data_IF_787026774044
#
_entry.id   IF_787026774044
#
_cell.length_a   1.000
_cell.length_b   1.000
_cell.length_c   1.000
_cell.angle_alpha   90.00
_cell.angle_beta   90.00
_cell.angle_gamma   90.00
#
_symmetry.space_group_name_H-M   'P 1'
#
loop_
_entity.id
_entity.type
_entity.pdbx_description
1 polymer ?
#
# COMPACT_ATOMS: atom_id res chain seq x y z
N UNK A 1 11.86 14.11 -3.41
CA UNK A 1 11.77 12.64 -3.86
C UNK A 1 11.58 12.09 -2.58
N UNK A 2 10.41 11.36 -3.13
CA UNK A 2 9.34 10.47 -2.41
C UNK A 2 10.16 8.96 -1.33
N UNK A 3 10.11 8.98 0.09
CA UNK A 3 10.77 7.99 0.59
C UNK A 3 10.12 6.65 0.83
N UNK A 4 10.14 5.94 1.14
CA UNK A 4 9.41 4.42 1.40
C UNK A 4 9.56 4.79 3.25
N UNK A 5 10.30 5.38 3.55
CA UNK A 5 10.24 4.94 5.34
C UNK A 5 9.58 5.82 5.57
N UNK A 6 8.75 6.83 5.16
CA UNK A 6 8.30 7.07 5.75
C UNK A 6 6.62 6.68 5.77
N UNK A 7 6.29 6.10 4.45
CA UNK A 7 5.16 5.31 4.69
C UNK A 7 4.91 3.90 5.08
N UNK A 8 6.31 2.84 4.92
CA UNK A 8 6.28 2.02 5.52
C UNK A 8 5.71 1.60 6.81
N UNK A 9 6.45 2.39 8.06
CA UNK A 9 5.39 2.39 9.40
C UNK A 9 4.12 2.59 9.51
N UNK A 10 3.32 3.69 8.50
CA UNK A 10 2.26 3.83 8.69
C UNK A 10 1.53 2.88 7.65
N UNK A 11 1.94 2.21 6.82
CA UNK A 11 0.70 1.06 6.06
C UNK A 11 1.12 -0.48 7.41
N UNK A 12 2.20 -0.67 8.13
CA UNK A 12 2.67 -1.42 9.19
C UNK A 12 1.64 -1.00 10.13
N UNK A 13 1.36 -0.21 10.65
CA UNK A 13 0.37 0.28 11.61
C UNK A 13 -1.04 -0.16 11.36
N UNK A 14 -0.98 -0.22 10.30
CA UNK A 14 -2.92 -0.90 10.06
C UNK A 14 -2.85 -2.58 9.87
N UNK A 15 -1.54 -2.83 9.63
CA UNK A 15 -1.75 -4.62 9.41
C UNK A 15 -1.72 -5.18 10.93
N UNK A 16 -2.03 -6.41 10.84
CA UNK A 16 -1.83 -7.35 11.93
C UNK A 16 -0.61 -8.41 12.23
N UNK A 17 -0.47 -8.46 13.58
CA UNK A 17 0.49 -9.68 14.21
C UNK A 17 0.55 -10.68 13.10
N UNK A 18 1.47 -11.58 13.45
CA UNK A 18 1.45 -13.44 12.95
C UNK A 18 0.12 -13.89 12.82
N UNK A 19 -0.25 -14.19 11.77
CA UNK A 19 -2.20 -15.10 11.96
C UNK A 19 -1.76 -16.11 11.55
N UNK A 20 -2.37 -17.43 11.94
CA UNK A 20 -2.16 -18.69 11.08
C UNK A 20 -3.53 -19.27 11.03
N UNK A 21 -4.33 -19.09 10.73
CA UNK A 21 -6.02 -19.80 10.78
C UNK A 21 -5.61 -20.68 9.74
N UNK A 22 -5.97 -22.14 10.16
CA UNK A 22 -6.09 -23.11 9.11
C UNK A 22 -7.26 -22.66 7.88
N UNK A 23 -8.47 -21.94 8.27
CA UNK A 23 -9.46 -21.96 7.63
C UNK A 23 -8.60 -20.64 6.90
N UNK A 24 -8.00 -20.18 6.59
CA UNK A 24 -7.44 -19.21 5.57
C UNK A 24 -6.63 -19.50 4.82
N UNK A 25 -7.33 -19.65 3.38
CA UNK A 25 -6.66 -20.41 2.11
C UNK A 25 -5.50 -19.56 1.66
N UNK A 26 -5.46 -18.28 2.06
CA UNK A 26 -4.09 -17.46 2.15
C UNK A 26 -3.27 -17.64 2.99
N UNK A 27 -3.02 -18.76 3.97
CA UNK A 27 -1.77 -18.84 5.15
C UNK A 27 -1.65 -18.26 5.89
N UNK A 28 -0.73 -18.71 6.50
CA UNK A 28 -0.26 -17.69 7.52
C UNK A 28 0.58 -16.74 7.16
N UNK A 29 -0.07 -15.03 7.79
CA UNK A 29 0.41 -13.64 7.18
C UNK A 29 1.15 -13.07 8.69
N UNK A 30 1.86 -12.21 7.97
CA UNK A 30 3.12 -11.51 9.77
C UNK A 30 3.21 -10.39 8.85
N UNK A 31 2.78 -9.04 9.88
CA UNK A 31 2.96 -7.30 9.01
C UNK A 31 2.78 -7.52 7.74
N UNK A 32 1.27 -8.25 7.03
CA UNK A 32 1.12 -7.94 5.91
C UNK A 32 1.49 -8.63 4.35
N UNK A 33 2.77 -9.22 4.87
CA UNK A 33 3.53 -10.29 4.60
C UNK A 33 2.91 -11.88 4.27
N UNK A 34 2.34 -12.28 3.47
CA UNK A 34 1.62 -13.92 3.26
C UNK A 34 3.55 -14.91 3.26
N UNK A 35 2.55 -16.16 3.63
CA UNK A 35 3.63 -17.47 3.47
C UNK A 35 3.97 -17.48 2.19
N UNK A 36 3.27 -17.37 1.43
CA UNK A 36 3.71 -17.61 -0.22
C UNK A 36 4.57 -16.66 -0.67
N UNK A 37 4.47 -15.12 -0.46
CA UNK A 37 5.20 -14.20 -0.63
C UNK A 37 6.37 -14.63 -0.33
N UNK A 38 6.85 -14.40 1.30
CA UNK A 38 8.11 -14.86 2.11
C UNK A 38 8.82 -16.15 1.35
N UNK A 39 8.06 -16.60 0.90
CA UNK A 39 8.81 -18.49 0.20
C UNK A 39 9.23 -17.56 -0.94
N UNK A 40 8.89 -17.01 -1.55
CA UNK A 40 9.30 -16.55 -2.74
C UNK A 40 10.67 -15.08 -2.64
N UNK A 41 10.39 -14.74 -1.77
CA UNK A 41 10.96 -13.41 -2.20
C UNK A 41 12.25 -12.95 -0.75
N UNK A 42 11.73 -13.94 0.34
CA UNK A 42 12.35 -13.82 1.57
C UNK A 42 13.63 -14.49 1.67
N UNK A 43 14.19 -14.93 2.82
CA UNK A 43 14.88 -15.89 3.26
C UNK A 43 14.85 -16.60 3.96
N UNK A 44 15.70 -17.69 3.83
CA UNK A 44 15.88 -18.88 5.34
C UNK A 44 16.37 -17.88 6.44
N UNK A 45 15.44 -17.71 7.40
CA UNK A 45 16.22 -16.42 8.49
C UNK A 45 16.03 -17.01 9.86
N UNK A 46 15.84 -18.24 10.16
CA UNK A 46 16.39 -19.72 11.36
C UNK A 46 17.66 -20.10 10.95
N UNK A 47 17.78 -20.09 10.18
CA UNK A 47 19.25 -20.95 9.35
C UNK A 47 18.75 -22.77 9.70
N UNK A 48 17.57 -23.25 9.17
CA UNK A 48 17.24 -24.60 9.20
C UNK A 48 17.39 -24.65 8.04
N UNK A 49 18.09 -24.28 7.03
CA UNK A 49 17.68 -24.81 5.54
C UNK A 49 16.22 -24.55 4.63
N UNK A 50 14.99 -24.33 5.02
CA UNK A 50 14.04 -24.31 5.17
C UNK A 50 13.38 -22.96 4.99
N UNK A 51 12.78 -22.40 3.97
CA UNK A 51 12.21 -21.02 4.01
C UNK A 51 10.52 -21.37 4.13
N UNK A 52 10.28 -21.37 5.32
CA UNK A 52 8.95 -21.59 6.08
C UNK A 52 7.98 -20.70 6.77
N UNK A 53 7.08 -21.34 7.88
CA UNK A 53 6.27 -20.51 8.63
C UNK A 53 6.72 -19.63 9.95
N UNK A 54 7.96 -20.56 10.03
CA UNK A 54 9.07 -20.34 11.55
C UNK A 54 9.60 -19.00 11.05
N UNK A 55 10.19 -18.77 9.93
CA UNK A 55 10.78 -17.43 9.23
C UNK A 55 9.78 -16.74 9.05
N UNK A 56 8.79 -16.53 8.65
CA UNK A 56 7.73 -15.79 8.23
C UNK A 56 7.50 -15.28 10.19
N UNK A 57 7.18 -15.62 11.30
CA UNK A 57 7.27 -15.23 12.54
C UNK A 57 8.18 -14.35 12.80
N UNK A 58 9.58 -14.60 12.30
CA UNK A 58 10.78 -13.66 12.93
C UNK A 58 10.76 -12.46 11.75
N UNK A 59 10.36 -12.39 11.00
CA UNK A 59 10.08 -10.83 9.88
C UNK A 59 10.21 -9.89 10.81
N UNK A 60 10.83 -8.78 10.94
CA UNK A 60 11.08 -7.96 11.10
C UNK A 60 10.58 -6.84 10.61
N UNK A 61 9.69 -5.60 10.74
CA UNK A 61 9.73 -4.27 10.09
C UNK A 61 10.59 -3.79 8.90
N UNK A 62 11.72 -4.21 9.02
CA UNK A 62 12.76 -3.88 7.75
C UNK A 62 12.22 -5.15 6.54
N UNK A 63 12.22 -6.37 7.43
CA UNK A 63 12.17 -7.27 6.09
C UNK A 63 10.98 -7.05 5.70
N UNK A 64 9.56 -6.51 5.94
CA UNK A 64 8.30 -6.00 5.22
C UNK A 64 8.38 -5.10 4.78
N UNK A 65 9.36 -4.13 5.19
CA UNK A 65 9.26 -2.84 4.22
C UNK A 65 9.83 -3.26 2.77
N UNK A 66 11.35 -4.16 2.96
CA UNK A 66 12.06 -4.41 1.86
C UNK A 66 10.70 -4.96 0.74
N UNK A 67 9.99 -6.08 1.32
CA UNK A 67 9.12 -6.99 0.55
C UNK A 67 8.02 -6.10 0.31
N UNK A 68 7.60 -4.69 0.70
CA UNK A 68 6.77 -3.13 0.13
C UNK A 68 7.55 -3.05 -0.59
N UNK A 69 8.60 -2.39 -0.67
CA UNK A 69 9.35 -1.97 -1.79
C UNK A 69 9.10 -2.61 -3.18
N UNK A 70 9.74 -3.95 -3.15
CA UNK A 70 9.50 -4.91 -4.68
C UNK A 70 8.27 -5.05 -4.66
N UNK A 71 6.95 -4.72 -4.48
CA UNK A 71 5.55 -5.37 -4.51
C UNK A 71 4.90 -3.97 -4.59
N UNK A 72 5.04 -2.62 -4.20
CA UNK A 72 4.05 -1.67 -4.34
C UNK A 72 4.88 -0.06 -4.44
N UNK A 73 5.78 -0.26 -3.47
CA UNK A 73 6.39 1.01 -3.74
C UNK A 73 7.48 0.97 -5.48
N UNK A 74 7.84 0.14 -5.61
CA UNK A 74 8.72 -0.12 -7.13
C UNK A 74 7.79 -0.10 -8.12
N UNK A 75 6.47 -0.55 -8.06
CA UNK A 75 5.69 -0.09 -8.98
C UNK A 75 4.95 0.94 -9.47
N UNK A 76 4.62 1.84 -8.76
CA UNK A 76 4.88 3.48 -8.97
C UNK A 76 6.14 3.95 -9.06
N UNK A 77 7.40 3.41 -9.06
CA UNK A 77 8.51 4.18 -9.42
C UNK A 77 8.61 5.21 -8.64
N UNK A 78 8.66 5.27 -7.49
CA UNK A 78 7.71 6.15 -6.24
C UNK A 78 9.09 7.16 -5.65
N UNK A 79 10.43 6.44 -5.96
CA UNK A 79 11.13 7.57 -5.89
C UNK A 79 11.69 8.56 -6.73
N UNK A 80 11.15 8.24 -7.68
CA UNK A 80 10.68 9.72 -8.71
C UNK A 80 9.95 10.57 -8.75
N UNK A 81 8.77 9.98 -7.90
CA UNK A 81 7.29 11.13 -7.11
C UNK A 81 8.28 12.57 -6.40
N UNK A 82 8.37 13.60 -6.98
CA UNK A 82 8.56 14.41 -6.12
C UNK A 82 7.78 14.70 -5.16
N UNK A 83 6.45 14.83 -4.77
CA UNK A 83 5.23 14.73 -3.36
C UNK A 83 5.24 13.50 -2.74
N UNK A 84 5.98 13.70 -1.53
CA UNK A 84 5.90 12.46 -0.38
C UNK A 84 4.05 12.07 -0.26
N UNK A 85 3.22 12.67 -0.30
CA UNK A 85 2.14 13.10 0.00
C UNK A 85 1.46 11.79 -1.02
N UNK A 86 1.62 12.32 -2.67
CA UNK A 86 1.52 11.90 -3.24
C UNK A 86 1.34 10.08 -3.68
N UNK A 87 2.96 10.22 -3.70
CA UNK A 87 3.83 8.61 -3.29
C UNK A 87 2.82 7.79 -2.01
N UNK A 88 2.63 8.37 -1.37
CA UNK A 88 1.95 7.43 -0.27
C UNK A 88 0.64 7.61 -0.17
N UNK A 89 -0.35 7.77 -0.97
CA UNK A 89 -2.04 7.65 -1.52
C UNK A 89 -1.36 7.14 -2.28
N UNK A 90 -0.72 6.79 -3.69
CA UNK A 90 -0.97 5.79 -4.95
C UNK A 90 -0.51 4.45 -4.11
N UNK A 91 1.14 4.15 -3.57
CA UNK A 91 1.38 3.35 -3.03
C UNK A 91 0.21 2.52 -1.79
N UNK A 92 0.01 3.14 -1.08
CA UNK A 92 -1.05 3.01 -0.09
C UNK A 92 -2.10 2.04 -0.78
N UNK A 93 -2.81 2.70 -1.68
CA UNK A 93 -3.69 2.61 -2.85
C UNK A 93 -3.27 0.90 -3.54
N UNK A 94 -1.96 1.12 -3.86
CA UNK A 94 -1.78 -0.53 -4.40
C UNK A 94 -1.98 -1.34 -3.59
N UNK A 95 -1.24 -1.22 -2.49
CA UNK A 95 -0.98 -2.21 -1.30
C UNK A 95 -2.53 -2.42 -1.13
N UNK A 96 -3.65 -1.87 -1.00
CA UNK A 96 -4.91 -1.99 -0.67
C UNK A 96 -6.12 -2.44 -1.75
N UNK A 97 -5.66 -2.27 -2.95
CA UNK A 97 -6.61 -2.56 -4.15
C UNK A 97 -5.75 -2.98 -5.63
N UNK A 98 -4.45 -3.43 -5.14
CA UNK A 98 -3.67 -3.95 -6.60
C UNK A 98 -3.25 -2.89 -7.97
N UNK A 99 -3.64 -3.34 -9.20
CA UNK A 99 -2.87 -2.61 -10.87
C UNK A 99 -4.32 -1.55 -10.32
N UNK A 100 -5.74 -1.36 -9.40
CA UNK A 100 -6.33 -0.20 -9.55
C UNK A 100 -5.77 1.07 -9.20
N UNK A 101 -4.96 0.54 -8.52
CA UNK A 101 -4.02 2.27 -7.25
C UNK A 101 -3.10 2.53 -8.40
N UNK A 102 -3.11 1.87 -9.85
CA UNK A 102 -2.34 2.37 -10.66
C UNK A 102 -3.08 2.76 -11.83
N UNK A 103 -4.40 2.36 -12.49
CA UNK A 103 -4.78 2.21 -13.67
C UNK A 103 -5.82 3.42 -13.13
N UNK A 104 -6.49 3.66 -12.24
CA UNK A 104 -7.51 4.66 -11.88
C UNK A 104 -6.83 5.91 -11.78
N UNK A 105 -5.36 6.23 -11.31
CA UNK A 105 -4.56 7.17 -10.89
C UNK A 105 -3.92 7.74 -12.31
N UNK A 106 -3.55 6.63 -13.48
CA UNK A 106 -3.46 6.84 -15.08
C UNK A 106 -4.44 7.57 -15.70
N UNK A 107 -5.54 6.79 -15.74
CA UNK A 107 -6.96 7.44 -16.17
C UNK A 107 -7.06 8.92 -15.72
N UNK A 108 -7.01 9.42 -14.65
CA UNK A 108 -7.31 11.07 -14.18
C UNK A 108 -5.85 11.77 -14.68
N UNK A 109 -5.26 11.16 -14.60
CA UNK A 109 -3.80 12.01 -15.32
C UNK A 109 -4.30 11.72 -17.32
N UNK A 110 -4.98 11.41 -17.92
CA UNK A 110 -5.49 11.39 -19.17
C UNK A 110 -4.26 10.35 -19.89
N UNK A 111 -4.23 9.29 -19.35
CA UNK A 111 -2.92 8.23 -19.46
C UNK A 111 -3.86 6.90 -19.87
N UNK A 112 -3.39 6.41 -20.70
CA UNK A 112 -3.84 4.67 -20.79
C UNK A 112 -3.70 4.49 -19.89
N UNK A 113 -4.73 3.87 -19.08
CA UNK A 113 -4.50 2.87 -17.82
C UNK A 113 -4.25 1.12 -18.08
N UNK A 114 -3.08 1.07 -18.61
CA UNK A 114 -2.70 -0.15 -18.46
C UNK A 114 -2.13 -0.79 -17.37
N UNK A 115 -2.03 -0.24 -16.24
CA UNK A 115 -1.29 -0.26 -15.22
C UNK A 115 0.32 -0.75 -14.95
N UNK A 116 1.14 -0.23 -15.91
CA UNK A 116 2.56 0.13 -15.86
C UNK A 116 2.88 1.62 -15.81
N UNK A 117 3.67 1.54 -14.88
CA UNK A 117 3.99 3.27 -14.80
C UNK A 117 5.51 3.40 -15.38
N UNK A 118 5.55 3.72 -15.83
CA UNK A 118 6.69 4.71 -17.02
C UNK A 118 6.78 6.05 -17.04
N UNK A 119 8.00 6.45 -17.19
CA UNK A 119 8.78 7.97 -17.15
C UNK A 119 7.59 8.65 -17.72
N UNK A 120 6.80 8.57 -19.00
CA UNK A 120 5.94 9.58 -18.84
C UNK A 120 4.33 9.76 -18.13
N UNK A 121 4.27 8.32 -16.81
CA UNK A 121 3.36 8.04 -15.68
C UNK A 121 4.13 9.18 -14.53
N UNK A 122 5.34 9.21 -15.01
CA UNK A 122 6.12 9.82 -13.74
C UNK A 122 5.89 11.25 -13.75
N UNK A 123 6.28 11.84 -15.32
CA UNK A 123 6.08 13.01 -15.92
C UNK A 123 5.26 13.62 -15.43
N UNK A 124 3.42 13.03 -16.18
CA UNK A 124 2.81 13.57 -16.15
C UNK A 124 1.88 13.25 -14.42
N UNK A 125 2.58 12.77 -13.55
CA UNK A 125 1.72 13.00 -12.57
C UNK A 125 2.96 14.29 -11.37
N UNK A 126 4.42 14.25 -11.85
CA UNK A 126 5.21 15.74 -11.29
C UNK A 126 4.36 17.17 -11.55
N UNK A 127 4.20 16.74 -12.93
CA UNK A 127 3.89 18.40 -13.51
C UNK A 127 2.11 18.91 -12.53
N UNK A 128 1.46 18.31 -11.99
CA UNK A 128 0.22 18.29 -11.45
C UNK A 128 0.93 19.33 -10.00
N UNK A 129 -0.33 20.08 -10.09
CA UNK A 129 0.03 20.77 -8.44
C UNK A 129 -0.34 19.83 -7.57
N UNK A 130 0.21 19.31 -6.57
CA UNK A 130 0.51 18.59 -5.86
C UNK A 130 -0.90 18.25 -5.10
N UNK A 131 -1.14 19.69 -4.44
CA UNK A 131 -2.17 19.80 -3.28
C UNK A 131 -3.19 19.18 -4.11
N UNK A 132 -3.60 20.15 -4.74
CA UNK A 132 -4.92 19.57 -5.80
C UNK A 132 -5.14 18.23 -6.29
N UNK A 133 -3.91 17.70 -6.73
CA UNK A 133 -4.49 16.29 -7.49
C UNK A 133 -4.08 15.09 -5.92
N UNK A 134 -3.50 15.57 -5.10
CA UNK A 134 -3.71 14.76 -3.97
C UNK A 134 -5.07 14.47 -3.49
N UNK A 135 -6.47 15.68 -3.52
CA UNK A 135 -6.79 15.69 -2.98
C UNK A 135 -8.54 15.15 -4.21
N UNK A 136 -7.97 15.21 -5.33
CA UNK A 136 -8.33 14.74 -6.44
C UNK A 136 -8.59 12.74 -6.16
N UNK A 137 -7.35 12.37 -5.71
CA UNK A 137 -7.00 11.08 -5.85
C UNK A 137 -7.84 10.54 -4.56
N UNK A 138 -7.97 11.22 -3.64
CA UNK A 138 -8.40 10.99 -1.86
C UNK A 138 -9.69 10.58 -2.13
N UNK A 139 -10.62 11.90 -2.84
CA UNK A 139 -11.72 11.84 -3.19
C UNK A 139 -12.37 10.35 -4.25
N UNK A 140 -11.28 10.26 -5.45
CA UNK A 140 -11.75 9.10 -6.02
C UNK A 140 -11.42 7.93 -5.47
N UNK A 141 -10.64 8.10 -4.55
CA UNK A 141 -10.42 6.85 -4.02
C UNK A 141 -11.59 6.07 -2.59
N UNK A 142 -11.95 7.02 -2.45
CA UNK A 142 -12.95 6.76 -1.30
C UNK A 142 -14.70 6.91 -2.48
N UNK A 143 -14.72 7.32 -3.77
CA UNK A 143 -15.88 6.84 -4.73
C UNK A 143 -15.66 5.07 -4.99
N UNK A 144 -14.57 4.86 -5.17
CA UNK A 144 -13.55 3.47 -5.57
C UNK A 144 -14.03 2.43 -4.06
N UNK A 145 -13.71 2.61 -3.23
CA UNK A 145 -14.40 1.69 -1.49
C UNK A 145 -15.86 1.85 -1.31
N UNK A 146 -16.46 2.94 -1.78
CA UNK A 146 -17.90 3.10 -1.94
C UNK A 146 -18.70 2.01 -3.20
N UNK A 147 -17.78 2.20 -3.99
CA UNK A 147 -18.48 1.25 -5.21
C UNK A 147 -18.42 -0.18 -4.89
N UNK A 148 -16.83 -0.41 -4.75
CA UNK A 148 -16.60 -1.76 -4.41
C UNK A 148 -18.17 -2.52 -3.20
N UNK A 149 -18.60 -1.39 -2.22
CA UNK A 149 -19.59 -2.03 -1.49
C UNK A 149 -21.29 -1.77 -1.77
N UNK A 150 -21.14 -0.91 -3.20
CA UNK A 150 -22.11 -1.27 -3.59
C UNK A 150 -22.60 -2.45 -4.57
N UNK A 151 -21.72 -3.04 -5.55
CA UNK A 151 -21.26 -4.09 -6.06
C UNK A 151 -21.20 -4.85 -5.50
N UNK A 152 -20.98 -5.11 -3.77
CA UNK A 152 -20.30 -6.31 -2.93
C UNK A 152 -21.30 -6.05 -1.90
N UNK A 153 -22.29 -6.36 -1.24
CA UNK A 153 -23.01 -5.49 0.03
C UNK A 153 -22.31 -5.84 1.20
N UNK A 154 -21.90 -7.15 1.29
CA UNK A 154 -21.24 -7.83 2.46
C UNK A 154 -20.06 -7.46 2.60
N UNK A 155 -19.28 -6.63 2.10
CA UNK A 155 -18.47 -5.59 1.94
C UNK A 155 -18.30 -4.16 3.08
N UNK A 156 -19.43 -3.60 3.35
CA UNK A 156 -19.94 -2.55 3.79
C UNK A 156 -19.46 -2.98 5.08
N UNK A 157 -19.33 -3.80 6.02
CA UNK A 157 -18.68 -3.85 7.14
C UNK A 157 -17.40 -3.76 7.41
N UNK A 158 -16.39 -3.47 6.37
CA UNK A 158 -15.21 -3.25 6.19
C UNK A 158 -15.25 -1.72 6.01
N UNK A 159 -15.67 -1.08 5.07
CA UNK A 159 -15.92 0.15 4.49
C UNK A 159 -15.35 1.09 5.57
N UNK A 160 -16.07 1.15 6.92
CA UNK A 160 -15.49 2.50 8.13
C UNK A 160 -13.98 1.84 8.37
N UNK A 161 -13.27 0.74 8.03
CA UNK A 161 -12.06 0.90 8.72
C UNK A 161 -11.11 1.30 7.36
N UNK A 162 -11.48 0.86 6.06
CA UNK A 162 -11.10 1.21 4.70
C UNK A 162 -11.08 2.63 4.72
N UNK A 163 -12.00 3.79 4.81
CA UNK A 163 -12.16 5.37 5.05
C UNK A 163 -11.20 5.86 6.08
N UNK A 164 -11.45 5.12 7.48
CA UNK A 164 -10.04 5.85 8.28
C UNK A 164 -9.07 5.36 8.18
N UNK A 165 -8.53 4.36 7.73
CA UNK A 165 -6.90 4.36 7.14
C UNK A 165 -6.88 5.22 5.74
N UNK A 166 -7.82 5.52 4.96
CA UNK A 166 -7.57 6.63 3.90
C UNK A 166 -7.89 7.96 4.56
N UNK A 167 -8.81 8.35 5.25
CA UNK A 167 -8.34 9.47 5.94
C UNK A 167 -7.32 9.66 7.07
N UNK A 168 -6.13 8.79 7.37
CA UNK A 168 -5.15 8.34 7.70
C UNK A 168 -3.85 9.39 7.10
N UNK A 169 -4.35 9.38 5.48
CA UNK A 169 -3.29 9.65 4.75
C UNK A 169 -3.94 11.13 4.47
N UNK A 170 -2.97 12.26 4.89
CA UNK A 170 -3.47 13.73 4.60
C UNK A 170 -1.92 14.41 3.61
N UNK A 171 -2.51 15.61 3.62
CA UNK A 171 -1.50 15.95 2.44
C UNK A 171 -0.21 16.81 3.79
N UNK A 172 1.03 16.56 3.53
CA UNK A 172 1.93 16.59 4.42
C UNK A 172 1.97 16.05 6.03
N UNK A 173 0.88 15.21 5.94
CA UNK A 173 0.89 14.10 7.33
C UNK A 173 0.76 12.58 7.02
N UNK A 174 0.87 11.83 8.41
CA UNK A 174 0.35 10.57 8.51
C UNK A 174 -0.04 10.36 9.73
N UNK A 175 -1.55 9.83 9.70
CA UNK A 175 -2.19 9.96 10.89
C UNK A 175 -2.28 8.33 11.09
N UNK A 176 -1.30 7.50 12.03
CA UNK A 176 -1.48 6.23 12.45
C UNK A 176 -2.34 5.71 12.85
N UNK A 177 -2.94 4.02 12.62
CA UNK A 177 -3.95 3.22 13.44
C UNK A 177 -3.61 4.14 14.61
N UNK A 178 -2.67 3.81 15.47
CA UNK A 178 -2.37 3.54 16.68
C UNK A 178 -2.77 5.36 17.21
N UNK A 179 -3.09 5.98 16.55
CA UNK A 179 -3.33 7.81 17.08
C UNK A 179 -2.09 8.85 16.63
N UNK A 180 -0.79 8.01 16.25
CA UNK A 180 0.28 8.77 16.22
C UNK A 180 0.07 9.62 14.93
N UNK A 181 0.56 10.65 14.85
CA UNK A 181 0.65 11.88 13.67
C UNK A 181 2.25 12.53 13.40
N UNK A 182 2.30 12.34 12.11
CA UNK A 182 4.30 12.57 11.70
C UNK A 182 3.55 13.47 10.83
N UNK A 183 4.29 14.36 10.61
CA UNK A 183 4.71 15.20 9.49
C UNK A 183 5.22 15.42 8.55
N UNK A 184 5.50 15.88 7.15
CA UNK A 184 6.78 15.41 5.98
C UNK A 184 6.80 16.53 5.28
#
# INVERSE_FOLDING_TARGET
>A
MAKIDILAPYILSWEGGFVNDPADRGGATNKGVTIETWKRQGYDKNKDGIIDVKDLKLITERDATEIMRKNYWDRWQADFIKSQSIANILVDWVWGSGVHGIKIPQAMLGLAPDGVVGAKTIEALNKQDALMFFNKLKAKRKEFLQNICKARPSQYRFLNGWLRRLDGIRYGALKYNNGKEIHF
#
